data_IF_052372265483
#
_entry.id   IF_052372265483
#
_cell.length_a   1.000
_cell.length_b   1.000
_cell.length_c   1.000
_cell.angle_alpha   90.00
_cell.angle_beta   90.00
_cell.angle_gamma   90.00
#
_symmetry.space_group_name_H-M   'P 1'
#
loop_
_entity.id
_entity.type
_entity.pdbx_description
1 polymer ?
#
# COMPACT_ATOMS: atom_id res chain seq x y z
N UNK A 1 30.65 8.17 -3.19
CA UNK A 1 29.12 8.64 -4.04
C UNK A 1 29.27 9.78 -3.19
N UNK A 2 28.40 11.05 -3.72
CA UNK A 2 28.55 12.24 -2.96
C UNK A 2 27.49 12.23 -1.64
N UNK A 3 27.30 13.38 -1.14
CA UNK A 3 26.44 14.08 -0.25
C UNK A 3 25.47 14.42 -1.33
N UNK A 4 24.27 13.46 -1.76
CA UNK A 4 22.80 14.20 -2.29
C UNK A 4 22.22 14.89 -1.58
N UNK A 5 21.16 15.84 -1.90
CA UNK A 5 20.00 16.74 -1.59
C UNK A 5 18.82 15.94 -2.02
N UNK A 6 18.60 15.61 -0.62
CA UNK A 6 17.11 15.00 -0.74
C UNK A 6 15.70 15.93 -0.32
N UNK A 7 15.04 15.98 -1.32
CA UNK A 7 13.48 16.69 -0.61
C UNK A 7 12.49 16.14 -0.48
N UNK A 8 11.92 16.07 0.42
CA UNK A 8 10.53 15.83 1.09
C UNK A 8 9.89 16.31 0.53
N UNK A 9 8.32 16.24 -0.45
CA UNK A 9 7.50 17.24 -1.06
C UNK A 9 6.03 16.54 -0.42
N UNK A 10 5.27 17.58 -0.44
CA UNK A 10 3.59 17.32 -0.27
C UNK A 10 2.98 17.05 -1.24
N UNK A 11 2.77 15.74 -1.56
CA UNK A 11 1.91 15.45 -3.09
C UNK A 11 -0.08 15.70 -2.88
N UNK A 12 -0.69 16.43 -2.99
CA UNK A 12 -1.78 16.65 -3.60
C UNK A 12 -2.59 16.09 -4.09
N UNK A 13 -2.89 14.70 -3.99
CA UNK A 13 -3.73 13.53 -5.49
C UNK A 13 -4.76 14.10 -6.02
N UNK A 14 -5.39 15.18 -5.10
CA UNK A 14 -6.70 15.38 -5.85
C UNK A 14 -6.70 16.58 -6.87
N UNK A 15 -5.74 17.85 -6.63
CA UNK A 15 -5.26 18.52 -7.51
C UNK A 15 -3.98 17.80 -8.21
N UNK A 16 -3.22 17.19 -8.05
CA UNK A 16 -1.86 16.96 -8.54
C UNK A 16 -1.25 17.82 -8.59
N UNK A 17 -0.84 18.28 -7.50
CA UNK A 17 0.01 19.22 -7.68
C UNK A 17 0.91 18.93 -6.06
N UNK A 18 2.52 19.23 -6.36
CA UNK A 18 3.37 18.62 -5.73
C UNK A 18 4.02 20.14 -4.91
N UNK A 19 3.97 20.09 -3.73
CA UNK A 19 4.23 21.58 -2.93
C UNK A 19 5.10 20.80 -1.78
N UNK A 20 5.94 22.25 -1.16
CA UNK A 20 6.63 22.06 0.28
C UNK A 20 7.73 21.04 0.13
N UNK A 21 8.62 21.45 -0.91
CA UNK A 21 9.60 20.86 -0.74
C UNK A 21 10.62 21.19 0.42
N UNK A 22 10.98 20.18 1.27
CA UNK A 22 11.77 20.59 2.26
C UNK A 22 13.52 19.51 2.28
N UNK A 23 14.36 20.37 2.01
CA UNK A 23 15.35 19.91 2.20
C UNK A 23 15.52 18.44 3.51
N UNK A 24 15.83 17.32 3.18
CA UNK A 24 16.48 16.46 4.21
C UNK A 24 18.16 16.17 4.32
N UNK A 25 19.04 17.17 4.82
CA UNK A 25 20.73 16.88 4.75
C UNK A 25 20.56 15.79 5.40
N UNK A 26 21.33 14.72 4.40
CA UNK A 26 22.08 13.65 5.28
C UNK A 26 23.38 13.93 5.05
N UNK A 27 24.42 13.09 6.14
CA UNK A 27 25.72 13.13 6.13
C UNK A 27 26.10 11.70 5.41
N UNK A 28 25.36 10.80 5.18
CA UNK A 28 25.64 9.65 4.76
C UNK A 28 25.66 9.60 3.04
N UNK A 29 25.77 8.35 2.13
CA UNK A 29 25.22 8.23 0.84
C UNK A 29 24.11 7.16 1.10
N UNK A 30 23.04 7.87 0.87
CA UNK A 30 21.82 7.28 0.99
C UNK A 30 21.50 6.03 -0.39
N UNK A 31 20.98 5.03 0.09
CA UNK A 31 20.83 3.91 -1.01
C UNK A 31 19.40 4.07 -1.91
N UNK A 32 18.77 4.20 -0.33
CA UNK A 32 17.01 4.06 -0.76
C UNK A 32 16.34 4.52 0.07
N UNK A 33 15.16 5.00 0.17
CA UNK A 33 14.20 5.59 1.06
C UNK A 33 12.92 4.42 1.01
N UNK A 34 12.02 4.34 2.28
CA UNK A 34 10.94 3.41 2.04
C UNK A 34 10.11 4.32 3.28
N UNK A 35 9.16 5.01 3.22
CA UNK A 35 7.77 5.02 4.32
C UNK A 35 7.61 4.01 5.02
N UNK A 36 7.19 4.21 6.48
CA UNK A 36 6.25 3.44 7.52
C UNK A 36 4.74 3.12 6.53
N UNK A 37 3.97 1.74 7.03
CA UNK A 37 3.18 1.48 6.76
C UNK A 37 1.59 2.94 7.08
N UNK A 38 1.93 3.70 7.69
CA UNK A 38 1.09 4.51 8.56
C UNK A 38 1.87 6.04 7.63
N UNK A 39 3.03 6.21 7.54
CA UNK A 39 3.68 6.98 7.06
C UNK A 39 3.81 8.33 7.80
N UNK A 40 4.24 7.66 9.28
CA UNK A 40 4.79 8.07 10.43
C UNK A 40 6.42 8.20 10.42
N UNK A 41 6.88 7.19 9.95
CA UNK A 41 8.20 7.35 9.49
C UNK A 41 9.25 6.85 8.17
N UNK A 42 10.39 7.81 8.16
CA UNK A 42 10.60 7.52 7.07
C UNK A 42 12.30 6.44 7.51
N UNK A 43 12.55 5.33 6.61
CA UNK A 43 13.41 4.46 6.91
C UNK A 43 14.29 4.76 5.69
N UNK A 44 15.73 4.96 6.06
CA UNK A 44 17.01 5.66 5.15
C UNK A 44 18.09 4.29 5.30
N UNK A 45 18.33 3.62 3.94
CA UNK A 45 18.89 2.96 3.48
C UNK A 45 20.55 3.69 3.14
N UNK A 46 21.95 2.99 3.87
CA UNK A 46 22.68 3.78 3.35
C UNK A 46 23.77 2.74 2.74
N UNK A 47 24.61 3.14 2.11
CA UNK A 47 26.24 2.41 2.17
C UNK A 47 27.55 3.17 2.65
N UNK A 48 28.11 1.92 3.02
CA UNK A 48 29.23 2.47 3.67
C UNK A 48 30.49 2.51 2.56
N UNK A 49 31.66 3.29 3.03
CA UNK A 49 32.81 3.53 2.20
C UNK A 49 33.90 3.04 3.47
N UNK A 50 33.77 3.18 4.79
CA UNK A 50 34.39 2.65 5.63
C UNK A 50 34.17 1.94 7.00
N UNK A 51 34.89 1.02 7.50
CA UNK A 51 34.48 0.34 8.44
C UNK A 51 34.59 1.00 10.43
N UNK A 52 34.36 2.00 9.50
CA UNK A 52 34.74 3.44 11.32
C UNK A 52 33.43 4.06 11.07
N UNK A 53 32.24 3.09 10.42
CA UNK A 53 31.45 4.32 10.14
C UNK A 53 29.83 3.75 10.69
N UNK A 54 29.11 4.42 11.68
CA UNK A 54 27.92 3.70 11.97
C UNK A 54 26.90 4.00 10.99
N UNK A 55 25.67 3.37 11.61
CA UNK A 55 24.86 2.19 11.42
C UNK A 55 24.12 2.29 9.55
N UNK A 56 23.83 1.05 9.13
CA UNK A 56 23.61 0.97 7.85
C UNK A 56 21.95 1.84 7.42
N UNK A 57 21.33 1.47 8.27
CA UNK A 57 19.91 2.04 8.25
C UNK A 57 19.72 3.29 9.52
N UNK A 58 18.56 3.86 9.23
CA UNK A 58 18.29 4.91 9.90
C UNK A 58 16.78 4.98 9.44
N UNK A 59 16.13 5.43 10.84
CA UNK A 59 14.55 5.83 11.06
C UNK A 59 14.46 6.80 11.18
N UNK A 60 13.53 8.11 11.12
CA UNK A 60 13.11 9.31 10.76
C UNK A 60 11.59 9.56 11.25
N UNK A 61 11.44 10.46 12.19
CA UNK A 61 9.84 10.65 12.50
C UNK A 61 10.02 11.95 11.93
N UNK A 62 8.50 11.62 10.69
CA UNK A 62 7.97 12.46 10.01
C UNK A 62 7.32 13.56 10.50
N UNK A 63 6.56 12.72 12.03
CA UNK A 63 5.65 14.12 12.88
C UNK A 63 6.04 15.13 13.71
N UNK A 64 7.70 14.74 13.51
CA UNK A 64 8.69 15.83 14.82
C UNK A 64 8.14 17.40 14.37
N UNK A 65 7.90 18.01 13.20
CA UNK A 65 7.38 19.12 12.64
C UNK A 65 8.13 19.63 11.78
N UNK A 66 9.42 20.10 12.28
CA UNK A 66 9.90 20.94 11.59
C UNK A 66 11.41 19.98 10.77
N UNK A 67 12.04 19.83 9.67
CA UNK A 67 13.17 19.47 9.22
C UNK A 67 14.26 19.43 10.17
N UNK A 68 14.63 19.78 10.39
CA UNK A 68 15.35 20.36 12.08
C UNK A 68 15.28 19.30 12.94
N UNK A 69 14.11 18.76 13.23
CA UNK A 69 13.33 18.01 14.28
C UNK A 69 13.51 16.78 13.70
N UNK A 70 13.05 16.34 12.51
CA UNK A 70 12.54 15.02 11.72
C UNK A 70 14.18 14.51 11.29
N UNK A 71 15.48 15.86 11.38
CA UNK A 71 16.43 14.98 10.88
C UNK A 71 16.84 14.61 12.58
N UNK A 72 16.70 15.37 13.77
CA UNK A 72 17.25 15.36 15.00
C UNK A 72 16.49 13.69 15.78
N UNK A 73 15.52 13.47 15.03
CA UNK A 73 14.67 12.39 15.18
C UNK A 73 15.08 11.04 14.89
N UNK A 74 16.58 10.61 14.33
CA UNK A 74 17.24 9.75 13.85
C UNK A 74 17.55 9.23 14.51
N UNK A 75 16.53 7.51 14.65
CA UNK A 75 17.30 6.26 14.94
C UNK A 75 18.00 5.69 14.13
N UNK A 76 19.09 5.20 15.28
CA UNK A 76 20.25 4.37 13.98
C UNK A 76 20.80 2.99 14.34
N UNK A 77 20.40 1.63 13.57
CA UNK A 77 19.70 0.66 13.69
C UNK A 77 21.30 -0.15 13.67
N UNK A 78 21.59 -0.87 14.72
CA UNK A 78 22.67 -1.23 14.87
C UNK A 78 23.64 -2.05 13.84
N UNK A 79 24.48 -2.01 13.54
CA UNK A 79 25.31 -2.84 12.21
C UNK A 79 25.53 -4.18 13.23
N UNK A 80 25.37 -5.27 12.17
CA UNK A 80 25.35 -6.56 12.67
C UNK A 80 26.34 -7.35 11.68
N UNK A 81 27.12 -8.37 12.16
CA UNK A 81 28.00 -9.16 11.72
C UNK A 81 27.50 -9.75 10.33
N UNK A 82 26.03 -9.57 10.36
CA UNK A 82 25.09 -9.69 8.91
C UNK A 82 25.12 -8.82 8.36
N UNK A 83 25.17 -7.58 8.60
CA UNK A 83 24.93 -6.36 7.63
C UNK A 83 26.42 -5.63 7.78
N UNK A 84 26.67 -5.61 7.17
CA UNK A 84 28.39 -4.98 7.17
C UNK A 84 29.13 -4.06 6.31
N UNK A 85 28.56 -3.79 5.07
CA UNK A 85 28.75 -2.44 4.47
C UNK A 85 27.79 -1.94 3.66
N UNK A 86 26.25 -2.05 3.91
CA UNK A 86 25.35 -1.51 3.13
C UNK A 86 23.95 -2.26 3.53
N UNK A 87 23.12 -0.99 2.98
CA UNK A 87 21.73 -1.88 3.17
C UNK A 87 21.35 -1.68 1.35
N UNK A 88 21.34 -2.26 0.61
CA UNK A 88 21.67 -2.37 -0.87
C UNK A 88 20.18 -1.49 -1.66
N UNK A 89 18.98 -2.25 -0.74
CA UNK A 89 17.16 -1.69 -1.21
C UNK A 89 16.41 -2.57 0.22
N UNK A 90 15.59 -1.40 0.07
CA UNK A 90 14.25 -1.55 1.31
C UNK A 90 13.35 -1.72 0.33
N UNK A 91 12.01 -1.95 1.13
CA UNK A 91 10.60 -2.15 0.65
C UNK A 91 10.14 -2.76 1.54
N UNK A 92 8.67 -2.05 1.47
CA UNK A 92 7.78 -2.40 2.23
C UNK A 92 6.97 -3.85 2.17
N UNK A 93 6.45 -5.16 2.64
CA UNK A 93 5.83 -6.12 2.12
C UNK A 93 4.63 -6.21 2.14
N UNK A 94 4.28 -7.07 1.70
CA UNK A 94 2.15 -6.66 1.65
C UNK A 94 1.80 -7.53 2.59
N UNK A 95 3.21 -7.99 3.92
CA UNK A 95 3.06 -8.44 5.08
C UNK A 95 3.36 -7.37 6.49
N UNK A 96 2.79 -6.15 5.74
CA UNK A 96 3.47 -5.00 6.64
C UNK A 96 4.92 -4.93 6.98
N UNK A 97 5.90 -5.84 6.88
CA UNK A 97 7.52 -6.01 7.04
C UNK A 97 8.08 -5.01 6.49
N UNK A 98 9.15 -4.21 6.86
CA UNK A 98 9.98 -3.83 5.75
C UNK A 98 11.38 -4.41 5.89
N UNK A 99 11.37 -5.01 4.52
CA UNK A 99 12.64 -5.70 3.77
C UNK A 99 13.83 -5.12 3.23
N UNK A 100 14.67 -5.73 4.12
CA UNK A 100 16.03 -4.68 3.26
C UNK A 100 16.68 -5.85 2.95
N UNK A 101 17.87 -5.81 1.45
CA UNK A 101 18.41 -6.44 1.26
C UNK A 101 20.09 -5.93 1.92
N UNK A 102 20.78 -6.91 2.86
CA UNK A 102 21.58 -6.54 3.13
C UNK A 102 23.03 -6.30 2.64
N UNK A 103 23.72 -5.39 2.62
CA UNK A 103 25.01 -5.90 1.89
C UNK A 103 26.31 -5.45 2.16
N UNK A 104 27.36 -6.16 1.53
CA UNK A 104 28.60 -6.68 2.15
C UNK A 104 29.44 -7.77 1.20
N UNK A 105 28.75 -8.54 0.43
CA UNK A 105 29.39 -9.10 -0.25
C UNK A 105 29.82 -10.69 0.28
N UNK A 106 29.50 -11.09 1.36
CA UNK A 106 29.32 -12.67 2.10
C UNK A 106 28.19 -13.08 1.31
N UNK A 107 28.45 -14.54 0.90
CA UNK A 107 27.63 -15.63 1.01
C UNK A 107 26.37 -16.11 2.08
N UNK A 108 25.94 -15.08 2.89
CA UNK A 108 25.07 -14.95 3.90
C UNK A 108 24.11 -13.60 2.98
N UNK A 109 24.55 -12.87 2.98
CA UNK A 109 24.35 -11.30 2.65
C UNK A 109 23.45 -11.40 1.35
N UNK A 110 24.09 -12.28 0.64
CA UNK A 110 23.46 -12.56 -1.20
C UNK A 110 22.42 -13.51 -0.93
N UNK A 111 22.11 -14.03 0.03
CA UNK A 111 21.01 -15.26 -0.06
C UNK A 111 19.98 -15.03 0.98
N UNK A 112 20.15 -13.90 1.92
CA UNK A 112 19.24 -13.60 2.88
C UNK A 112 18.37 -12.78 2.71
N UNK A 113 16.95 -11.91 3.07
CA UNK A 113 16.47 -10.83 3.68
C UNK A 113 16.45 -10.52 5.37
N UNK A 114 16.62 -9.14 5.59
CA UNK A 114 16.62 -9.03 7.07
C UNK A 114 15.59 -8.08 6.63
N UNK A 115 14.71 -8.05 7.98
CA UNK A 115 13.44 -7.47 7.61
C UNK A 115 13.24 -6.50 9.32
N UNK A 116 12.44 -5.22 9.22
CA UNK A 116 11.99 -4.39 10.56
C UNK A 116 10.49 -5.14 10.47
N UNK A 117 10.29 -6.29 12.01
CA UNK A 117 8.57 -6.59 12.22
C UNK A 117 7.78 -5.74 12.27
N UNK A 118 7.88 -4.36 12.77
CA UNK A 118 6.94 -3.36 13.49
C UNK A 118 7.58 -2.23 12.95
N UNK A 119 7.38 -1.62 11.39
CA UNK A 119 8.21 -0.63 11.32
C UNK A 119 6.98 0.65 11.30
N UNK A 120 5.92 0.61 12.03
CA UNK A 120 5.24 1.96 12.43
C UNK A 120 5.54 2.40 14.46
N UNK A 121 6.54 1.81 14.94
CA UNK A 121 6.96 1.49 16.02
C UNK A 121 8.21 2.06 16.33
N UNK A 122 8.85 3.39 17.23
CA UNK A 122 9.98 4.24 17.22
C UNK A 122 11.02 2.91 18.02
N UNK A 123 12.47 3.61 16.92
CA UNK A 123 13.47 2.57 17.32
C UNK A 123 13.38 1.23 17.29
N UNK A 124 13.89 1.00 18.44
CA UNK A 124 14.04 -0.68 18.82
C UNK A 124 13.13 -1.29 18.80
N UNK A 125 11.55 -0.27 18.70
CA UNK A 125 10.80 -1.42 18.81
C UNK A 125 9.93 -1.70 17.98
N UNK A 126 10.90 -1.28 16.67
CA UNK A 126 10.52 -1.36 15.34
C UNK A 126 10.93 -2.75 15.01
N UNK A 127 12.13 -3.66 16.02
CA UNK A 127 12.42 -5.13 16.08
C UNK A 127 13.14 -5.12 14.86
N UNK A 128 14.37 -4.94 14.14
CA UNK A 128 15.43 -5.49 12.71
C UNK A 128 15.65 -6.97 13.29
N UNK A 129 15.03 -7.73 12.82
CA UNK A 129 15.57 -9.18 12.94
C UNK A 129 16.19 -9.16 11.20
N UNK A 130 17.79 -9.86 12.05
CA UNK A 130 18.87 -10.06 10.78
C UNK A 130 19.17 -11.73 11.23
N UNK A 131 18.57 -12.09 11.73
CA UNK A 131 18.24 -14.09 10.92
C UNK A 131 18.02 -13.87 10.16
N UNK A 132 16.96 -12.95 9.02
CA UNK A 132 16.23 -12.70 8.05
C UNK A 132 15.94 -13.87 7.48
N UNK A 133 14.86 -14.15 6.01
CA UNK A 133 14.53 -15.40 5.34
C UNK A 133 15.33 -15.73 4.69
N UNK A 134 15.69 -16.66 4.72
CA UNK A 134 16.95 -17.26 3.98
C UNK A 134 16.16 -17.74 2.41
N UNK A 135 17.05 -17.39 1.23
CA UNK A 135 16.10 -17.85 -0.02
C UNK A 135 16.95 -18.67 -0.91
N UNK A 136 17.82 -19.96 -0.11
CA UNK A 136 17.77 -21.06 -0.58
C UNK A 136 19.10 -20.85 -1.67
N UNK A 137 19.77 -19.79 -1.22
CA UNK A 137 21.40 -19.54 -2.57
C UNK A 137 21.16 -19.34 -3.86
N UNK A 138 19.70 -18.05 -3.81
CA UNK A 138 19.47 -17.58 -4.88
C UNK A 138 20.25 -16.21 -4.91
N UNK A 139 20.49 -16.02 -5.70
CA UNK A 139 21.62 -14.47 -5.64
C UNK A 139 20.25 -13.48 -5.60
N UNK A 140 20.48 -12.57 -4.54
CA UNK A 140 19.62 -11.57 -4.56
C UNK A 140 20.63 -10.24 -4.15
N UNK A 141 20.93 -9.70 -5.29
CA UNK A 141 21.30 -7.99 -5.55
C UNK A 141 20.85 -7.38 -5.61
N UNK A 142 18.93 -6.98 -5.73
CA UNK A 142 18.10 -6.55 -6.22
C UNK A 142 16.86 -7.17 -6.20
N UNK A 143 16.75 -7.08 -4.17
CA UNK A 143 14.86 -7.42 -4.17
C UNK A 143 13.57 -6.24 -4.43
N UNK A 144 13.80 -6.83 -5.73
CA UNK A 144 12.42 -5.61 -6.46
C UNK A 144 11.39 -6.70 -6.02
N UNK A 145 10.92 -6.41 -4.85
CA UNK A 145 9.55 -6.76 -4.36
C UNK A 145 8.41 -6.08 -6.07
N UNK A 146 7.53 -6.70 -6.00
CA UNK A 146 6.90 -5.92 -7.39
C UNK A 146 6.08 -4.20 -6.75
N UNK A 147 6.94 -3.86 -7.45
CA UNK A 147 6.85 -1.66 -6.84
C UNK A 147 5.56 -1.76 -6.41
N UNK A 148 5.47 -1.26 -4.76
CA UNK A 148 4.19 -0.84 -4.38
C UNK A 148 3.88 0.54 -4.72
N UNK A 149 3.01 0.67 -5.55
CA UNK A 149 2.15 2.35 -5.49
C UNK A 149 1.75 2.05 -4.08
N UNK A 150 2.39 3.27 -3.32
CA UNK A 150 2.11 3.51 -2.25
C UNK A 150 0.28 4.27 -2.21
N UNK A 151 -0.97 4.48 -1.03
CA UNK A 151 -0.30 3.95 -0.46
C UNK A 151 -0.86 2.59 0.75
N UNK A 152 -0.53 1.90 1.52
CA UNK A 152 -0.86 0.56 2.38
C UNK A 152 -1.61 1.64 3.60
N UNK A 153 -2.03 2.40 3.72
CA UNK A 153 -2.99 3.11 4.52
C UNK A 153 -3.78 4.45 4.44
N UNK A 154 -4.49 3.20 3.39
CA UNK A 154 -6.14 4.05 3.10
C UNK A 154 -6.71 2.81 2.58
N UNK A 155 -7.96 2.86 3.23
CA UNK A 155 -9.40 1.86 2.78
C UNK A 155 -9.37 2.21 1.38
N UNK A 156 -9.24 3.49 0.84
CA UNK A 156 -9.68 3.77 -0.35
C UNK A 156 -8.48 3.56 -1.76
N UNK A 157 -8.85 2.76 -2.69
CA UNK A 157 -8.37 2.78 -3.85
C UNK A 157 -7.58 3.88 -4.83
N UNK A 158 -6.69 2.95 -5.88
CA UNK A 158 -6.44 3.78 -6.96
C UNK A 158 -6.23 2.54 -8.15
N UNK A 159 -6.55 1.85 -9.17
CA UNK A 159 -7.02 3.20 -9.93
C UNK A 159 -8.42 1.66 -10.91
N UNK A 160 -9.42 2.62 -11.50
CA UNK A 160 -9.80 2.05 -12.81
C UNK A 160 -8.55 3.17 -13.56
N UNK A 161 -7.77 1.65 -14.86
CA UNK A 161 -8.52 1.67 -16.22
C UNK A 161 -8.92 3.17 -16.34
N UNK A 162 -8.81 3.18 -17.60
CA UNK A 162 -9.16 4.65 -18.07
C UNK A 162 -10.63 5.18 -18.01
N UNK A 163 -10.81 5.75 -17.03
CA UNK A 163 -12.24 6.16 -17.18
C UNK A 163 -13.07 6.56 -18.03
N UNK A 164 -13.54 5.16 -19.09
CA UNK A 164 -14.80 5.38 -18.92
C UNK A 164 -15.49 5.56 -18.17
N UNK A 165 -16.34 7.05 -17.76
CA UNK A 165 -16.83 7.04 -16.47
C UNK A 165 -17.52 6.25 -16.26
N UNK A 166 -17.57 5.48 -14.62
CA UNK A 166 -18.49 4.17 -14.37
C UNK A 166 -19.77 4.98 -13.89
N UNK A 167 -21.00 4.81 -14.52
CA UNK A 167 -21.85 4.85 -14.47
C UNK A 167 -22.72 5.15 -13.13
N UNK A 168 -23.13 5.56 -12.65
CA UNK A 168 -23.66 5.84 -11.23
C UNK A 168 -24.48 4.74 -10.81
N UNK A 169 -24.75 3.64 -10.13
CA UNK A 169 -25.30 2.90 -9.25
C UNK A 169 -25.71 3.13 -7.99
N UNK A 170 -27.38 3.36 -7.77
CA UNK A 170 -27.77 3.25 -6.18
C UNK A 170 -28.75 2.32 -5.86
N UNK A 171 -28.00 1.58 -4.45
CA UNK A 171 -29.29 0.71 -3.97
C UNK A 171 -30.15 1.67 -2.60
N UNK A 172 -31.55 1.25 -3.35
CA UNK A 172 -32.32 1.87 -1.78
C UNK A 172 -33.63 1.15 -1.51
N UNK A 173 -33.82 0.91 -0.72
CA UNK A 173 -33.42 1.08 0.54
C UNK A 173 -32.05 0.54 1.23
N UNK A 174 -31.13 1.17 1.79
CA UNK A 174 -30.05 0.54 2.28
C UNK A 174 -30.10 1.70 4.17
N UNK A 175 -29.83 0.42 5.08
CA UNK A 175 -30.18 -0.85 5.26
C UNK A 175 -32.00 -1.19 4.50
N UNK A 176 -31.72 -2.44 4.57
CA UNK A 176 -33.07 -3.22 4.20
C UNK A 176 -33.76 -4.47 5.10
N UNK A 177 -34.48 -4.74 4.95
CA UNK A 177 -35.38 -6.02 5.90
C UNK A 177 -35.85 -6.64 4.33
N UNK A 178 -36.03 -6.51 3.19
CA UNK A 178 -36.40 -7.50 2.28
C UNK A 178 -35.96 -6.82 0.40
N UNK A 179 -36.83 -6.19 -0.09
CA UNK A 179 -37.01 -5.87 -1.16
C UNK A 179 -35.46 -4.40 -0.79
N UNK A 180 -34.71 -4.47 -2.24
CA UNK A 180 -33.66 -3.44 -2.36
C UNK A 180 -33.77 -3.15 -4.15
N UNK A 181 -34.02 -1.48 -4.58
CA UNK A 181 -33.85 -1.36 -5.84
C UNK A 181 -32.43 -0.90 -5.99
N UNK A 182 -32.16 -0.98 -7.56
CA UNK A 182 -30.93 -0.75 -7.88
C UNK A 182 -31.20 0.23 -8.77
N UNK A 183 -30.73 1.42 -9.03
CA UNK A 183 -31.35 2.48 -9.74
C UNK A 183 -29.89 3.09 -10.85
N UNK A 184 -29.82 3.37 -11.78
CA UNK A 184 -28.75 3.21 -12.91
C UNK A 184 -28.91 4.50 -13.59
N UNK A 185 -27.93 5.53 -14.15
CA UNK A 185 -28.16 6.49 -15.12
C UNK A 185 -27.72 6.52 -16.07
N UNK A 186 -27.66 5.32 -17.01
CA UNK A 186 -27.35 4.58 -18.00
C UNK A 186 -28.49 4.24 -18.11
N UNK A 187 -29.24 3.68 -19.66
CA UNK A 187 -30.19 2.48 -19.89
C UNK A 187 -28.99 1.24 -20.35
N UNK A 188 -28.89 -0.07 -20.02
CA UNK A 188 -28.26 -0.92 -20.35
C UNK A 188 -28.60 -2.05 -20.71
N UNK A 189 -28.66 -2.56 -22.05
CA UNK A 189 -29.55 -3.35 -23.01
C UNK A 189 -28.68 -4.26 -22.93
N UNK A 190 -29.48 -5.57 -21.97
CA UNK A 190 -28.61 -6.95 -21.90
C UNK A 190 -27.74 -7.17 -20.64
N UNK A 191 -27.62 -6.34 -19.82
CA UNK A 191 -26.47 -6.19 -18.68
C UNK A 191 -27.12 -7.37 -17.20
N UNK A 192 -26.36 -7.28 -16.51
CA UNK A 192 -26.92 -7.86 -15.47
C UNK A 192 -26.27 -7.10 -14.43
N UNK A 193 -26.79 -7.68 -13.11
CA UNK A 193 -26.11 -6.84 -11.54
C UNK A 193 -25.87 -8.46 -11.02
N UNK A 194 -24.67 -8.22 -10.44
CA UNK A 194 -24.41 -9.18 -9.73
C UNK A 194 -23.95 -8.71 -8.20
N UNK A 195 -24.58 -9.55 -7.49
CA UNK A 195 -24.74 -9.79 -6.22
C UNK A 195 -23.62 -9.96 -4.92
N UNK A 196 -22.58 -9.81 -4.82
CA UNK A 196 -21.47 -10.07 -4.00
C UNK A 196 -21.53 -9.66 -2.18
N UNK A 197 -21.51 -11.05 -1.35
CA UNK A 197 -21.09 -10.96 -0.19
C UNK A 197 -19.11 -9.97 -0.07
N UNK A 198 -19.64 -9.68 1.35
CA UNK A 198 -18.37 -8.87 1.71
C UNK A 198 -17.14 -9.93 1.68
N UNK A 199 -17.04 -11.18 1.24
CA UNK A 199 -15.75 -11.78 0.54
C UNK A 199 -15.50 -11.61 -0.63
N UNK A 200 -16.75 -11.03 -1.32
CA UNK A 200 -16.43 -10.82 -2.69
C UNK A 200 -16.85 -12.15 -3.70
N UNK A 201 -17.64 -12.78 -3.11
CA UNK A 201 -17.90 -14.32 -3.60
C UNK A 201 -19.47 -13.54 -4.40
N UNK A 202 -19.70 -13.76 -5.43
CA UNK A 202 -21.17 -13.63 -5.77
C UNK A 202 -22.46 -14.77 -5.58
N UNK A 203 -23.40 -14.10 -4.91
CA UNK A 203 -24.24 -14.78 -4.28
C UNK A 203 -25.27 -14.97 -5.09
N UNK A 204 -25.56 -13.71 -6.25
CA UNK A 204 -26.78 -13.82 -6.97
C UNK A 204 -26.23 -13.15 -8.56
N UNK A 205 -27.02 -13.21 -9.51
CA UNK A 205 -26.89 -12.50 -10.46
C UNK A 205 -28.62 -12.03 -11.01
N UNK A 206 -29.04 -10.78 -11.26
CA UNK A 206 -29.83 -10.34 -11.79
C UNK A 206 -30.00 -9.86 -13.20
N UNK A 207 -30.86 -10.42 -14.30
CA UNK A 207 -31.11 -10.06 -15.46
C UNK A 207 -31.81 -8.14 -15.06
N UNK A 208 -30.76 -6.86 -15.66
CA UNK A 208 -31.48 -5.51 -15.75
C UNK A 208 -32.53 -5.60 -17.02
N UNK A 209 -33.52 -4.61 -15.95
CA UNK A 209 -34.86 -4.23 -17.13
C UNK A 209 -34.15 -3.08 -17.64
N UNK A 210 -34.71 -2.89 -19.08
CA UNK A 210 -35.04 -1.54 -19.42
C UNK A 210 -35.66 -0.43 -19.10
N UNK A 211 -35.47 0.93 -18.46
CA UNK A 211 -35.72 1.46 -17.65
C UNK A 211 -35.08 1.99 -16.78
N UNK A 212 -34.06 1.82 -16.65
CA UNK A 212 -33.13 2.54 -15.71
C UNK A 212 -33.20 1.80 -14.34
N UNK A 213 -33.79 1.19 -13.83
CA UNK A 213 -33.83 0.62 -12.22
C UNK A 213 -34.16 -1.29 -12.22
N UNK A 214 -33.60 -1.99 -11.16
CA UNK A 214 -34.14 -3.54 -11.06
C UNK A 214 -34.28 -3.34 -9.67
N UNK A 215 -35.18 -4.18 -9.13
CA UNK A 215 -35.74 -4.48 -8.02
C UNK A 215 -35.11 -5.76 -7.49
N UNK A 216 -34.87 -5.93 -6.43
CA UNK A 216 -34.47 -7.39 -5.82
C UNK A 216 -35.07 -7.60 -5.04
N UNK A 217 -35.49 -9.01 -4.34
CA UNK A 217 -35.78 -9.04 -2.92
C UNK A 217 -34.70 -10.09 -2.62
N UNK A 218 -33.71 -9.66 -1.46
CA UNK A 218 -32.72 -9.91 -0.42
C UNK A 218 -33.56 -10.61 1.03
N UNK A 219 -34.51 -10.92 0.97
CA UNK A 219 -34.91 -11.10 2.36
C UNK A 219 -34.06 -12.80 3.02
N UNK A 220 -34.01 -13.67 1.74
CA UNK A 220 -32.88 -14.81 1.78
C UNK A 220 -31.66 -14.57 1.88
N UNK A 221 -31.06 -13.56 1.93
CA UNK A 221 -29.54 -13.40 2.47
C UNK A 221 -29.55 -13.01 3.72
N UNK A 222 -28.51 -13.94 4.33
CA UNK A 222 -27.96 -13.46 5.66
C UNK A 222 -27.82 -12.01 5.83
N UNK A 223 -27.81 -11.42 7.11
CA UNK A 223 -27.25 -9.74 7.31
C UNK A 223 -26.21 -9.74 7.05
N UNK A 224 -25.70 -8.59 6.32
CA UNK A 224 -24.61 -7.88 5.69
C UNK A 224 -24.85 -7.15 5.32
N UNK A 225 -23.03 -6.70 4.64
CA UNK A 225 -23.02 -5.86 3.94
C UNK A 225 -22.52 -6.41 2.39
N UNK A 226 -23.17 -5.96 1.58
CA UNK A 226 -23.42 -6.55 -0.07
C UNK A 226 -22.94 -5.46 -1.11
N UNK A 227 -22.31 -5.84 -1.83
CA UNK A 227 -21.60 -5.22 -2.98
C UNK A 227 -22.70 -5.56 -4.43
N UNK A 228 -23.19 -4.48 -4.93
CA UNK A 228 -23.84 -4.60 -6.18
C UNK A 228 -23.03 -3.93 -7.50
N UNK A 229 -22.64 -5.15 -8.04
CA UNK A 229 -21.43 -4.99 -10.06
C UNK A 229 -22.58 -4.83 -10.86
N UNK A 230 -23.29 -3.39 -11.73
CA UNK A 230 -23.97 -3.68 -12.37
C UNK A 230 -22.71 -4.11 -14.00
N UNK A 231 -23.24 -5.16 -14.58
CA UNK A 231 -22.06 -5.47 -16.01
C UNK A 231 -22.64 -5.00 -17.01
N UNK A 232 -22.57 -4.56 -18.00
CA UNK A 232 -22.50 -4.85 -19.64
C UNK A 232 -22.95 -5.90 -20.60
N UNK A 233 -23.62 -6.32 -21.53
CA UNK A 233 -23.38 -7.31 -22.28
C UNK A 233 -22.16 -8.07 -22.25
N UNK A 234 -21.25 -7.46 -22.34
CA UNK A 234 -19.71 -7.95 -22.44
C UNK A 234 -19.26 -8.55 -21.14
N UNK A 235 -19.82 -8.73 -20.11
CA UNK A 235 -19.44 -8.76 -19.01
C UNK A 235 -18.79 -7.60 -18.13
N UNK A 236 -18.57 -6.33 -18.53
CA UNK A 236 -17.05 -5.30 -18.22
C UNK A 236 -18.44 -4.62 -17.39
N UNK A 237 -17.51 -4.64 -15.77
CA UNK A 237 -18.18 -3.48 -14.72
C UNK A 237 -18.01 -2.36 -15.44
N UNK A 238 -19.49 -1.43 -15.19
CA UNK A 238 -19.99 -0.27 -15.56
C UNK A 238 -20.58 0.37 -14.38
N UNK A 239 -20.82 -0.09 -12.96
CA UNK A 239 -20.91 0.72 -11.95
C UNK A 239 -21.18 -0.17 -10.73
N UNK A 240 -21.26 0.32 -9.65
CA UNK A 240 -21.07 -0.17 -8.24
C UNK A 240 -22.10 0.55 -7.12
N UNK A 241 -22.50 -0.61 -6.31
CA UNK A 241 -23.06 0.32 -5.25
C UNK A 241 -23.34 -0.41 -3.75
N UNK A 242 -22.80 -0.23 -2.42
CA UNK A 242 -23.19 -1.03 -1.54
C UNK A 242 -24.40 -0.67 -0.96
N UNK A 243 -24.82 -1.96 -0.25
CA UNK A 243 -26.14 -1.76 0.53
C UNK A 243 -25.73 -2.65 1.78
N UNK A 244 -27.02 -2.75 2.82
CA UNK A 244 -26.89 -3.49 4.03
C UNK A 244 -27.89 -3.82 4.27
N UNK A 245 -28.12 -5.42 4.46
CA UNK A 245 -29.35 -6.18 4.81
C UNK A 245 -29.33 -6.59 6.00
N UNK A 246 -30.32 -6.33 6.93
CA UNK A 246 -30.86 -6.58 8.43
C UNK A 246 -31.17 -7.79 9.20
#
# INVERSE_FOLDING_TARGET
QGSGQYYLYQLDAELGSISNGQLLPFDHAVQWFEFSPDGHYLYVGTYQTSPDTPPLLYQYDLSAGSPADIIASQYAYPATSQMLQSTSQGQLGPDGRLWCVPGGGTSWELSHLVYLKYPNEAGAAAELDTTGLYLGQEYVTQAVFPFQFWPAAAPNFLAPVPSASLGVLQANPSPTVGTVTFTYDRPITGGSIQVQDASGRVVETLSVVAGGSTTYQAEHLPSGVYLAVLRNKEGIPVARATWVRE
#
